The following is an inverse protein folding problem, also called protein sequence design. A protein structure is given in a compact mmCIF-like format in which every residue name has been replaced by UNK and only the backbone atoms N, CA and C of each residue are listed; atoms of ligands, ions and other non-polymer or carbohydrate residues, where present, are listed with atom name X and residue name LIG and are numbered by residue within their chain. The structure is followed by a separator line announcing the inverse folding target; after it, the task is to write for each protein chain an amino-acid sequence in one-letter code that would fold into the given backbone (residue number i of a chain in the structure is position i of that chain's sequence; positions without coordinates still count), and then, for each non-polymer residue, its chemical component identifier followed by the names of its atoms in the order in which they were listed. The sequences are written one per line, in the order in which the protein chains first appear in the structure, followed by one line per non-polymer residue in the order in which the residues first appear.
data_IF_373332444050
#
_entry.id   IF_373332444050
#
_cell.length_a   1.000
_cell.length_b   1.000
_cell.length_c   1.000
_cell.angle_alpha   90.00
_cell.angle_beta   90.00
_cell.angle_gamma   90.00
#
_symmetry.space_group_name_H-M   'P 1'
#
loop_
_entity.id
_entity.type
_entity.pdbx_description
1 polymer ?
#
# COMPACT_ATOMS: atom_id res chain seq x y z
N UNK A 1 0.47 -4.99 3.04
CA UNK A 1 1.26 -3.51 2.58
C UNK A 1 0.49 -2.59 2.51
N UNK A 2 1.34 -1.23 2.45
CA UNK A 2 0.45 -0.24 2.96
C UNK A 2 1.17 0.85 1.65
N UNK A 3 0.42 2.03 1.36
CA UNK A 3 0.67 2.65 0.05
C UNK A 3 1.13 4.23 0.92
N UNK A 4 0.77 4.48 2.21
CA UNK A 4 1.19 5.78 2.82
C UNK A 4 1.31 4.93 4.05
N UNK A 5 2.03 5.93 5.49
CA UNK A 5 2.74 6.15 6.56
C UNK A 5 0.80 5.63 7.42
N UNK A 6 0.81 4.37 8.02
CA UNK A 6 0.43 3.87 9.01
C UNK A 6 -0.07 5.07 10.16
N UNK A 7 -1.53 5.67 10.02
CA UNK A 7 -2.35 6.12 11.03
C UNK A 7 -2.22 5.68 12.65
N UNK A 8 -2.96 6.19 13.61
CA UNK A 8 -2.29 5.15 14.68
C UNK A 8 -3.83 5.09 14.79
N UNK A 9 -4.93 4.94 14.09
CA UNK A 9 -6.75 4.47 13.97
C UNK A 9 -6.17 3.09 12.88
N UNK A 10 -5.16 3.14 12.03
CA UNK A 10 -4.86 1.77 11.56
C UNK A 10 -4.00 0.99 12.23
N UNK A 11 -2.88 1.25 12.82
CA UNK A 11 -2.32 0.67 14.47
C UNK A 11 -3.39 -0.05 14.80
N UNK A 12 -3.98 0.82 16.12
CA UNK A 12 -5.19 0.28 16.68
C UNK A 12 -5.96 -0.89 16.09
N UNK A 13 -6.68 -0.51 14.57
CA UNK A 13 -7.18 -1.58 14.14
C UNK A 13 -6.51 -2.98 13.66
N UNK A 14 -5.09 -2.89 12.72
CA UNK A 14 -4.67 -3.95 12.74
C UNK A 14 -3.87 -5.31 13.24
N UNK A 15 -3.86 -4.15 14.99
CA UNK A 15 -3.19 -5.01 15.85
C UNK A 15 -4.25 -5.84 16.86
N UNK A 16 -5.59 -5.54 16.39
CA UNK A 16 -6.45 -5.84 17.60
C UNK A 16 -7.35 -6.84 16.26
N UNK A 17 -6.87 -6.39 15.15
CA UNK A 17 -7.49 -7.97 14.41
C UNK A 17 -7.89 -9.33 15.24
N UNK A 18 -6.85 -9.78 15.62
CA UNK A 18 -6.78 -11.16 16.08
C UNK A 18 -6.93 -11.30 17.88
N UNK A 19 -7.19 -10.23 18.80
CA UNK A 19 -7.83 -10.52 19.57
C UNK A 19 -6.29 -10.47 20.86
N UNK A 20 -5.87 -11.02 21.19
CA UNK A 20 -4.76 -10.81 22.68
C UNK A 20 -3.86 -11.74 21.80
N UNK A 21 -3.20 -12.45 20.73
CA UNK A 21 -2.08 -12.96 19.95
C UNK A 21 -1.41 -12.22 19.57
N UNK A 22 0.19 -12.79 19.98
CA UNK A 22 1.04 -11.44 19.56
C UNK A 22 0.96 -11.86 17.88
N UNK A 23 1.34 -10.39 17.42
CA UNK A 23 1.57 -10.41 16.02
C UNK A 23 2.76 -9.65 15.50
N UNK A 24 3.18 -10.63 14.88
CA UNK A 24 4.41 -9.44 13.89
C UNK A 24 4.34 -9.41 12.67
N UNK A 25 4.82 -8.17 12.00
CA UNK A 25 4.69 -7.73 10.91
C UNK A 25 5.77 -7.25 9.57
N UNK A 26 5.51 -7.73 8.74
CA UNK A 26 6.01 -7.94 7.03
C UNK A 26 5.40 -6.55 6.58
N UNK A 27 5.67 -5.42 6.85
CA UNK A 27 5.66 -4.24 6.48
C UNK A 27 6.05 -4.14 5.05
N UNK A 28 5.53 -4.30 3.76
CA UNK A 28 5.61 -3.50 2.12
C UNK A 28 5.30 -2.45 1.85
N UNK A 29 5.92 -1.21 1.61
CA UNK A 29 5.53 0.23 1.18
C UNK A 29 6.08 -0.25 -0.14
N UNK A 30 4.74 0.26 -0.44
CA UNK A 30 4.50 0.17 -2.60
C UNK A 30 4.53 2.10 -2.17
N UNK A 31 5.80 2.82 -3.23
CA UNK A 31 5.72 4.09 -3.21
C UNK A 31 4.79 4.10 -4.51
N UNK A 32 4.02 5.33 -4.10
CA UNK A 32 3.03 6.09 -5.04
C UNK A 32 4.22 6.25 -6.42
N UNK A 33 3.78 5.80 -7.55
CA UNK A 33 4.10 5.63 -8.54
C UNK A 33 3.35 6.40 -9.48
N UNK A 34 4.50 7.89 -10.58
CA UNK A 34 4.16 8.25 -11.84
C UNK A 34 3.37 7.35 -12.54
N UNK A 35 2.98 5.98 -12.35
CA UNK A 35 2.13 5.45 -13.68
C UNK A 35 0.25 6.11 -13.65
N UNK A 36 -0.15 6.02 -12.36
CA UNK A 36 -1.40 6.56 -12.15
C UNK A 36 -1.34 7.82 -12.73
N UNK A 37 -0.51 8.76 -12.76
CA UNK A 37 -0.85 10.13 -12.93
C UNK A 37 -0.35 10.26 -14.30
N UNK A 38 0.22 9.58 -14.80
CA UNK A 38 0.87 9.14 -16.01
C UNK A 38 -0.15 8.93 -17.43
N UNK A 39 -0.85 7.83 -16.52
CA UNK A 39 -2.22 7.49 -17.29
C UNK A 39 -3.39 7.68 -17.29
N UNK A 40 -3.66 8.90 -16.08
CA UNK A 40 -4.10 9.66 -16.01
C UNK A 40 -4.34 11.02 -16.63
N UNK A 41 -3.17 11.02 -16.73
CA UNK A 41 -3.07 12.29 -17.69
C UNK A 41 -3.18 12.13 -19.51
N UNK A 42 -2.49 10.88 -19.65
CA UNK A 42 -2.66 10.23 -21.32
C UNK A 42 -4.81 10.09 -21.32
N UNK A 43 -5.39 9.83 -20.53
CA UNK A 43 -6.92 8.86 -20.79
C UNK A 43 -7.60 11.17 -20.78
N UNK A 44 -7.14 12.10 -20.07
CA UNK A 44 -7.64 13.07 -20.06
C UNK A 44 -7.29 13.65 -21.42
N UNK A 45 -5.87 13.57 -22.14
CA UNK A 45 -5.79 13.97 -23.59
C UNK A 45 -6.08 13.75 -24.36
N UNK A 46 -6.76 12.38 -24.56
CA UNK A 46 -7.71 12.12 -25.49
C UNK A 46 -9.34 11.99 -25.12
N UNK A 47 -9.73 12.43 -23.99
CA UNK A 47 -10.95 12.66 -23.12
C UNK A 47 -11.54 14.36 -23.71
N UNK A 48 -10.55 15.22 -23.69
CA UNK A 48 -10.52 16.39 -24.19
C UNK A 48 -9.85 17.22 -25.05
N UNK A 49 -10.62 17.13 -26.32
CA UNK A 49 -10.20 18.49 -27.15
C UNK A 49 -11.12 19.06 -26.41
N UNK A 50 -9.70 20.44 -26.15
CA UNK A 50 -10.21 21.83 -25.86
C UNK A 50 -11.12 21.86 -23.54
N UNK A 51 -9.49 22.82 -23.54
CA UNK A 51 -9.45 23.54 -22.09
C UNK A 51 -9.71 23.65 -20.53
N UNK A 52 -9.26 23.45 -19.74
CA UNK A 52 -8.96 24.20 -18.91
C UNK A 52 -9.11 23.65 -17.86
N UNK A 53 -9.00 23.48 -16.39
CA UNK A 53 -8.76 23.61 -15.16
C UNK A 53 -9.31 22.39 -14.81
N UNK A 54 -8.30 20.94 -14.30
CA UNK A 54 -8.37 20.13 -13.51
C UNK A 54 -7.19 20.93 -12.22
N UNK A 55 -7.93 20.62 -10.80
CA UNK A 55 -8.03 20.75 -9.22
C UNK A 55 -6.77 20.55 -8.95
N UNK A 56 -5.92 21.23 -8.19
CA UNK A 56 -5.22 21.29 -7.17
C UNK A 56 -5.71 19.92 -5.88
N UNK A 57 -4.87 18.74 -6.91
CA UNK A 57 -4.60 17.57 -5.52
C UNK A 57 -2.84 17.82 -5.48
N UNK A 58 -2.83 17.95 -4.50
CA UNK A 58 -0.99 18.37 -3.62
C UNK A 58 -0.24 17.74 -4.45
N UNK A 59 0.71 18.35 -5.30
CA UNK A 59 1.83 18.00 -5.81
C UNK A 59 3.10 16.37 -4.85
N UNK A 60 2.48 15.70 -5.82
CA UNK A 60 2.75 14.42 -5.68
C UNK A 60 4.44 14.21 -5.83
N UNK A 61 5.68 13.83 -4.66
CA UNK A 61 6.26 13.70 -5.15
C UNK A 61 7.20 12.41 -6.19
N UNK A 62 7.91 12.62 -7.27
CA UNK A 62 8.07 11.96 -8.51
C UNK A 62 9.35 11.48 -8.20
N UNK A 63 9.35 10.00 -9.00
CA UNK A 63 11.25 9.45 -9.37
C UNK A 63 11.44 8.86 -7.79
N UNK A 64 13.47 9.85 -8.00
CA UNK A 64 13.73 9.59 -6.27
C UNK A 64 13.20 9.60 -5.23
N UNK A 65 12.47 11.44 -5.73
CA UNK A 65 11.84 11.76 -4.47
C UNK A 65 10.72 10.86 -3.64
N UNK A 66 9.60 10.29 -4.64
CA UNK A 66 9.08 9.04 -4.19
C UNK A 66 9.56 8.03 -3.42
N UNK A 67 10.51 7.53 -3.77
CA UNK A 67 11.27 6.34 -2.75
C UNK A 67 11.95 6.83 -1.67
N UNK A 68 12.34 7.77 -1.42
CA UNK A 68 13.07 8.49 -0.09
C UNK A 68 11.72 9.01 0.87
N UNK A 69 10.21 9.73 -0.06
CA UNK A 69 9.80 9.90 0.57
C UNK A 69 8.70 8.53 1.58
N UNK A 70 8.93 7.18 0.16
CA UNK A 70 8.05 5.92 0.68
C UNK A 70 9.79 5.35 1.91
N UNK A 71 10.36 5.52 2.15
CA UNK A 71 11.24 5.39 2.88
C UNK A 71 11.24 5.52 4.59
N UNK A 72 10.76 7.13 4.55
CA UNK A 72 10.44 7.45 5.43
C UNK A 72 9.38 7.52 5.95
N UNK A 73 7.86 7.23 5.16
CA UNK A 73 6.51 6.47 5.04
C UNK A 73 6.61 4.81 6.03
N UNK A 74 7.30 4.04 5.65
CA UNK A 74 7.86 2.87 6.12
C UNK A 74 8.57 2.74 7.66
N UNK A 75 9.36 3.67 7.65
CA UNK A 75 10.35 4.21 8.68
C UNK A 75 8.77 4.41 10.06
N UNK A 76 8.25 5.18 9.79
CA UNK A 76 7.25 5.69 10.60
C UNK A 76 6.18 4.94 10.72
N UNK A 77 5.70 3.79 10.18
CA UNK A 77 4.74 3.30 9.95
C UNK A 77 5.38 1.51 11.66
N UNK A 78 6.77 1.42 11.04
CA UNK A 78 7.06 0.57 11.62
C UNK A 78 7.90 0.66 12.77
N UNK A 79 7.89 1.95 13.29
CA UNK A 79 8.03 2.86 14.51
C UNK A 79 6.56 2.83 15.38
N UNK A 80 5.79 2.75 14.56
CA UNK A 80 4.60 2.99 15.13
C UNK A 80 3.95 1.69 15.85
N UNK A 81 3.84 0.65 14.82
CA UNK A 81 3.71 -0.98 15.02
C UNK A 81 4.80 -1.39 16.16
N UNK A 82 5.97 -0.71 16.40
CA UNK A 82 6.86 -1.33 17.46
C UNK A 82 6.45 -0.71 18.58
N UNK A 83 5.81 0.88 18.65
CA UNK A 83 4.63 1.10 20.14
C UNK A 83 3.91 0.79 20.35
N UNK A 84 3.25 0.06 19.88
CA UNK A 84 1.94 -1.07 19.98
C UNK A 84 2.53 -1.90 20.37
N UNK A 85 3.30 -2.68 20.71
CA UNK A 85 4.15 -3.75 21.18
C UNK A 85 4.28 -5.11 19.96
N UNK A 86 3.97 -4.52 18.98
CA UNK A 86 3.99 -5.78 17.96
C UNK A 86 5.87 -5.40 17.54
N UNK A 87 6.34 -6.78 16.99
CA UNK A 87 7.80 -7.00 16.14
C UNK A 87 7.36 -6.58 15.13
N UNK A 88 8.19 -5.53 14.15
CA UNK A 88 7.55 -4.99 12.59
C UNK A 88 9.23 -4.88 12.11
N UNK A 89 9.37 -5.06 10.93
CA UNK A 89 10.26 -5.20 9.88
C UNK A 89 9.36 -4.79 8.65
N UNK A 90 10.16 -3.92 7.60
CA UNK A 90 9.74 -4.06 6.08
C UNK A 90 10.72 -3.30 5.37
N UNK A 91 10.15 -3.46 4.07
CA UNK A 91 10.95 -3.13 2.86
C UNK A 91 10.38 -2.05 1.89
N UNK A 92 10.51 -1.19 1.01
CA UNK A 92 9.94 -0.23 0.35
C UNK A 92 10.37 -1.31 -0.99
N UNK A 93 8.65 -1.51 -1.85
CA UNK A 93 8.51 -2.37 -2.99
C UNK A 93 8.60 -1.73 -3.98
N UNK A 94 9.34 -1.54 -5.14
CA UNK A 94 9.11 -0.80 -6.73
C UNK A 94 8.64 -1.09 -7.82
N UNK A 95 8.56 -2.97 -7.81
CA UNK A 95 7.89 -3.60 -9.04
C UNK A 95 7.11 -4.68 -8.41
N UNK A 96 6.15 -5.64 -9.42
CA UNK A 96 5.76 -6.86 -9.16
C UNK A 96 5.14 -7.08 -7.55
N UNK A 97 4.41 -5.93 -7.42
CA UNK A 97 3.47 -6.23 -5.56
C UNK A 97 3.37 -7.79 -5.54
N UNK A 98 2.76 -8.06 -6.65
CA UNK A 98 2.05 -9.77 -6.21
C UNK A 98 3.60 -10.54 -5.99
N UNK A 99 4.50 -10.52 -7.30
CA UNK A 99 5.53 -11.37 -6.95
C UNK A 99 6.20 -11.11 -5.00
N UNK A 100 6.40 -10.04 -5.16
CA UNK A 100 7.29 -9.86 -3.92
C UNK A 100 6.23 -10.25 -2.81
N UNK A 101 4.79 -9.54 -2.30
CA UNK A 101 4.16 -10.18 -1.56
C UNK A 101 4.15 -11.84 -1.50
N UNK A 102 4.16 -12.56 -2.75
CA UNK A 102 3.75 -14.39 -2.40
C UNK A 102 5.38 -14.47 -1.72
N UNK A 103 6.55 -13.88 -2.72
CA UNK A 103 7.89 -14.41 -1.95
C UNK A 103 7.78 -14.48 -0.63
N UNK A 104 7.73 -12.88 0.26
CA UNK A 104 7.47 -12.76 1.46
C UNK A 104 6.85 -13.22 2.43
N UNK A 105 5.19 -13.80 2.17
CA UNK A 105 4.84 -14.81 2.42
C UNK A 105 5.37 -16.34 2.80
N UNK A 106 6.35 -16.71 1.13
CA UNK A 106 6.71 -17.92 1.63
C UNK A 106 8.06 -17.91 2.56
N UNK A 107 8.92 -16.83 2.83
CA UNK A 107 9.93 -16.59 3.48
C UNK A 107 9.71 -16.49 4.69
N UNK A 108 8.76 -15.54 5.37
CA UNK A 108 8.23 -15.51 6.77
C UNK A 108 7.20 -16.52 7.42
N UNK A 109 6.45 -17.09 6.44
CA UNK A 109 5.80 -18.28 6.79
C UNK A 109 4.43 -17.23 6.70
N UNK A 110 4.07 -15.88 6.80
CA UNK A 110 2.89 -15.29 6.97
C UNK A 110 1.37 -16.21 7.15
N UNK A 111 0.55 -15.71 8.50
CA UNK A 111 -0.61 -16.58 8.25
C UNK A 111 -1.62 -15.29 7.44
N UNK A 112 -1.32 -14.49 6.90
CA UNK A 112 -2.32 -13.59 6.51
C UNK A 112 -1.45 -12.37 5.27
N UNK A 113 -2.51 -11.68 4.43
CA UNK A 113 -1.60 -10.32 3.51
C UNK A 113 -2.93 -9.61 4.04
N UNK A 114 -2.44 -8.62 4.64
CA UNK A 114 -3.32 -6.99 4.94
C UNK A 114 -2.80 -6.00 3.85
N UNK A 115 -4.06 -5.66 3.29
CA UNK A 115 -3.82 -4.71 2.08
C UNK A 115 -4.50 -3.25 2.69
N UNK A 116 -3.70 -2.40 2.82
CA UNK A 116 -4.29 -0.92 3.35
C UNK A 116 -3.75 0.27 2.12
N UNK A 117 -4.50 1.11 1.47
CA UNK A 117 -5.11 1.34 0.74
C UNK A 117 -5.47 2.21 0.72
N UNK A 118 -5.50 3.64 -0.38
CA UNK A 118 -6.76 4.60 0.03
C UNK A 118 -7.70 4.25 -0.96
N UNK A 119 -9.24 4.89 -0.65
CA UNK A 119 -10.70 4.63 -1.30
C UNK A 119 -9.96 4.79 -3.02
N UNK A 120 -9.35 5.24 -3.69
CA UNK A 120 -9.15 5.64 -5.00
C UNK A 120 -8.08 5.09 -5.84
N UNK A 121 -7.08 4.09 -4.92
CA UNK A 121 -5.76 4.14 -5.77
C UNK A 121 -5.69 2.46 -6.20
N UNK A 122 -6.57 1.98 -6.06
CA UNK A 122 -6.55 0.36 -5.89
C UNK A 122 -7.09 0.02 -7.43
N UNK A 123 -7.91 0.65 -7.79
CA UNK A 123 -8.30 0.04 -9.52
C UNK A 123 -7.10 0.13 -10.46
N UNK A 124 -5.98 0.92 -10.76
CA UNK A 124 -5.03 1.39 -11.14
C UNK A 124 -3.68 0.23 -11.22
N UNK A 125 -3.30 -0.49 -9.92
CA UNK A 125 -2.20 -1.18 -9.28
C UNK A 125 -2.78 -3.08 -10.19
N UNK A 126 -3.62 -2.78 -9.71
CA UNK A 126 -4.01 -4.26 -9.56
C UNK A 126 -5.28 -4.69 -10.34
N UNK A 127 -6.16 -4.22 -11.37
CA UNK A 127 -6.53 -4.07 -12.31
C UNK A 127 -7.93 -4.95 -11.62
N UNK A 128 -9.14 -4.64 -12.27
CA UNK A 128 -10.18 -5.04 -11.38
C UNK A 128 -10.27 -6.60 -11.15
N UNK A 129 -9.83 -7.34 -11.59
CA UNK A 129 -9.97 -9.01 -10.87
C UNK A 129 -8.78 -9.50 -9.36
N UNK A 130 -7.62 -8.32 -8.81
CA UNK A 130 -6.32 -8.16 -8.02
C UNK A 130 -6.88 -9.21 -6.70
N UNK A 131 -8.42 -8.61 -6.60
CA UNK A 131 -8.25 -9.71 -4.84
C UNK A 131 -8.40 -11.37 -5.66
N UNK A 132 -9.30 -11.80 -6.76
CA UNK A 132 -9.16 -13.01 -7.05
C UNK A 132 -7.69 -13.65 -7.77
N UNK A 133 -7.04 -12.74 -8.05
CA UNK A 133 -5.40 -13.32 -8.32
C UNK A 133 -4.58 -13.77 -7.23
N UNK A 134 -4.52 -12.69 -6.13
CA UNK A 134 -3.97 -12.83 -4.90
C UNK A 134 -4.17 -14.07 -4.42
N UNK A 135 -5.66 -14.32 -3.70
CA UNK A 135 -5.74 -15.11 -3.04
C UNK A 135 -5.44 -16.91 -4.11
N UNK A 136 -5.33 -16.79 -4.82
CA UNK A 136 -4.40 -17.57 -5.64
C UNK A 136 -2.83 -17.84 -5.87
N UNK A 137 -2.81 -16.88 -5.55
CA UNK A 137 -1.08 -16.58 -6.35
C UNK A 137 -0.02 -16.47 -4.58
N UNK A 138 -0.96 -16.11 -3.63
CA UNK A 138 0.12 -15.46 -2.19
C UNK A 138 -0.43 -16.92 -1.23
N UNK A 139 -1.64 -17.61 -1.88
CA UNK A 139 -1.48 -19.07 -0.67
C UNK A 139 -2.13 -18.91 0.67
N UNK A 140 -2.63 -17.40 1.11
CA UNK A 140 -2.62 -17.15 2.47
C UNK A 140 -4.29 -16.16 2.70
N UNK A 141 -4.92 -16.23 3.22
CA UNK A 141 -6.24 -15.22 3.20
C UNK A 141 -5.29 -13.74 3.15
N UNK A 142 -6.37 -13.09 1.90
CA UNK A 142 -6.26 -11.75 1.84
C UNK A 142 -7.39 -11.00 2.36
N UNK A 143 -7.13 -10.17 2.87
CA UNK A 143 -7.84 -8.88 3.43
C UNK A 143 -7.60 -7.28 3.07
N UNK A 144 -8.14 -6.96 2.52
CA UNK A 144 -8.28 -5.46 1.82
C UNK A 144 -9.05 -4.89 2.51
N UNK A 145 -8.20 -3.18 3.08
CA UNK A 145 -8.52 -2.66 4.51
C UNK A 145 -9.07 -1.31 3.56
N UNK A 146 -9.17 0.08 3.80
CA UNK A 146 -9.13 1.17 3.44
C UNK A 146 -8.01 1.80 4.66
N UNK A 147 -7.49 2.67 4.38
CA UNK A 147 -6.57 3.42 5.16
C UNK A 147 -7.56 4.56 5.53
N UNK A 148 -7.73 5.01 6.85
CA UNK A 148 -8.31 6.24 7.83
C UNK A 148 -7.32 7.35 6.84
N UNK A 149 -8.37 8.15 6.36
CA UNK A 149 -7.86 9.32 5.70
C UNK A 149 -7.95 10.70 7.17
N UNK A 150 -7.27 11.22 7.55
CA UNK A 150 -7.46 12.28 8.15
C UNK A 150 -7.68 13.69 7.12
#
# INVERSE_FOLDING_TARGET
MIEKPLTSEDVEFVTTLHGEEQISFVVLMQPRGDQADVLLRAIDDLAMGELKEAARESEEPEGRNARESAELALEVSLEALRQSGSEAVGQVIETHPLDKLTSVVEESEADEVIVLTAPHYVEEFFHRDWASRARHKVGVPVLKLFAHSE
#
